data_IF_049135994061
#
_entry.id   IF_049135994061
#
_cell.length_a   1.000
_cell.length_b   1.000
_cell.length_c   1.000
_cell.angle_alpha   90.00
_cell.angle_beta   90.00
_cell.angle_gamma   90.00
#
_symmetry.space_group_name_H-M   'P 1'
#
loop_
_entity.id
_entity.type
_entity.pdbx_description
1 polymer ?
#
# COMPACT_ATOMS: atom_id res chain seq x y z
N UNK A 1 -15.04 14.28 6.40
CA UNK A 1 -14.58 13.97 5.35
C UNK A 1 -12.85 15.31 5.28
N UNK A 2 -11.97 14.62 5.23
CA UNK A 2 -10.89 15.16 5.01
C UNK A 2 -10.12 15.30 3.55
N UNK A 3 -9.16 16.39 3.37
CA UNK A 3 -8.48 16.32 1.87
C UNK A 3 -6.96 16.23 1.69
N UNK A 4 -6.49 15.71 0.75
CA UNK A 4 -4.98 15.49 0.72
C UNK A 4 -4.51 15.71 -1.00
N UNK A 5 -3.59 16.24 -1.01
CA UNK A 5 -2.81 16.03 -2.58
C UNK A 5 -2.05 15.03 -2.20
N UNK A 6 -2.37 14.29 -3.34
CA UNK A 6 -1.83 13.05 -4.28
C UNK A 6 -0.23 13.33 -3.98
N UNK A 7 0.52 12.54 -3.96
CA UNK A 7 2.20 13.28 -3.65
C UNK A 7 2.77 12.14 -4.12
N UNK A 8 3.25 11.91 -5.38
CA UNK A 8 4.72 10.63 -5.25
C UNK A 8 5.57 10.77 -4.12
N UNK A 9 5.86 10.00 -3.74
CA UNK A 9 7.24 9.51 -3.17
C UNK A 9 8.88 9.02 -4.04
N UNK A 10 9.54 9.63 -3.06
CA UNK A 10 10.84 10.02 -3.97
C UNK A 10 11.22 8.27 -4.06
N UNK A 11 10.16 7.57 -4.28
CA UNK A 11 10.73 5.62 -4.64
C UNK A 11 11.38 5.86 -5.60
N UNK A 12 12.45 5.16 -6.17
CA UNK A 12 13.07 4.78 -7.00
C UNK A 12 12.04 4.35 -8.54
N UNK A 13 12.54 4.54 -9.38
CA UNK A 13 11.93 3.87 -10.54
C UNK A 13 11.59 2.56 -10.35
N UNK A 14 11.10 2.28 -11.16
CA UNK A 14 10.64 0.52 -11.19
C UNK A 14 11.88 -0.01 -12.00
N UNK A 15 12.45 -1.00 -11.04
CA UNK A 15 14.02 -1.59 -12.17
C UNK A 15 13.97 -1.58 -13.24
N UNK A 16 12.81 -1.60 -14.33
CA UNK A 16 12.52 -1.98 -15.93
C UNK A 16 12.61 -0.26 -16.24
N UNK A 17 12.64 0.65 -15.78
CA UNK A 17 12.16 1.94 -16.11
C UNK A 17 10.77 2.18 -15.86
N UNK A 18 10.17 3.61 -15.90
CA UNK A 18 8.95 4.07 -15.69
C UNK A 18 8.17 3.99 -17.41
N UNK A 19 8.21 3.09 -18.20
CA UNK A 19 8.15 3.38 -19.43
C UNK A 19 7.74 2.09 -19.85
N UNK A 20 6.65 1.04 -19.33
CA UNK A 20 5.97 0.13 -20.33
C UNK A 20 4.98 1.22 -21.31
N UNK A 21 5.11 1.00 -22.73
CA UNK A 21 4.22 1.43 -23.77
C UNK A 21 2.90 1.57 -22.94
N UNK A 22 2.30 2.40 -22.40
CA UNK A 22 0.82 2.52 -22.27
C UNK A 22 0.64 2.50 -20.91
N UNK A 23 2.08 3.15 -19.92
CA UNK A 23 1.70 3.11 -18.31
C UNK A 23 1.92 5.28 -18.24
N UNK A 24 1.23 5.63 -17.96
CA UNK A 24 1.05 6.83 -18.50
C UNK A 24 1.79 7.46 -17.03
N UNK A 25 3.51 8.46 -17.27
CA UNK A 25 4.00 8.54 -16.77
C UNK A 25 3.89 9.05 -15.05
N UNK A 26 2.86 9.43 -14.55
CA UNK A 26 2.81 10.05 -13.19
C UNK A 26 1.76 9.31 -12.19
N UNK A 27 1.44 8.09 -12.76
CA UNK A 27 0.81 7.10 -11.97
C UNK A 27 1.49 6.98 -9.81
N UNK A 28 0.65 7.16 -9.36
CA UNK A 28 1.24 6.75 -7.77
C UNK A 28 0.94 5.28 -8.01
N UNK A 29 2.10 4.66 -7.16
CA UNK A 29 2.62 3.40 -6.97
C UNK A 29 1.55 2.81 -5.61
N UNK A 30 0.39 1.59 -6.26
CA UNK A 30 -0.35 1.12 -5.03
C UNK A 30 -0.19 1.08 -3.76
N UNK A 31 2.01 0.63 -3.49
CA UNK A 31 2.58 0.45 -2.18
C UNK A 31 2.75 2.00 -1.52
N UNK A 32 1.96 3.42 -2.07
CA UNK A 32 1.91 4.47 -1.67
C UNK A 32 0.52 5.00 -1.30
N UNK A 33 -0.03 4.59 -1.84
CA UNK A 33 -1.89 4.38 -1.14
C UNK A 33 -1.99 3.44 -0.54
N UNK A 34 -1.18 2.11 -0.15
CA UNK A 34 -1.56 1.64 1.12
C UNK A 34 -0.85 1.97 2.19
N UNK A 35 0.65 2.52 2.25
CA UNK A 35 0.90 3.60 2.72
C UNK A 35 -0.23 4.39 3.57
N UNK A 36 -0.82 5.66 2.53
CA UNK A 36 -1.53 5.91 3.24
C UNK A 36 -2.99 5.72 3.61
N UNK A 37 -3.41 4.69 3.16
CA UNK A 37 -4.80 3.89 3.93
C UNK A 37 -4.67 3.07 5.37
N UNK A 38 -2.91 3.18 5.34
CA UNK A 38 -2.28 2.36 6.90
C UNK A 38 -2.34 3.44 7.60
N UNK A 39 -2.20 4.97 7.28
CA UNK A 39 -2.31 5.94 8.38
C UNK A 39 -2.93 5.77 9.04
N UNK A 40 -4.56 5.89 8.82
CA UNK A 40 -5.50 5.58 9.23
C UNK A 40 -5.75 4.70 10.42
N UNK A 41 -6.05 3.03 10.32
CA UNK A 41 -5.72 2.23 11.46
C UNK A 41 -4.51 2.52 12.48
N UNK A 42 -3.61 3.10 11.59
CA UNK A 42 -1.97 3.14 13.10
C UNK A 42 -2.74 4.64 13.50
N UNK A 43 -3.26 5.30 13.31
CA UNK A 43 -3.42 6.83 14.31
C UNK A 43 -5.00 6.14 15.04
N UNK A 44 -5.68 5.35 15.02
CA UNK A 44 -7.06 4.67 15.44
C UNK A 44 -6.45 3.70 16.74
N UNK A 45 -5.64 2.67 16.13
CA UNK A 45 -4.82 1.63 17.08
C UNK A 45 -3.41 1.60 17.21
N UNK A 46 -2.70 2.03 16.80
CA UNK A 46 -1.67 2.09 17.18
C UNK A 46 -0.81 0.77 16.91
N UNK A 47 -0.12 0.45 17.97
CA UNK A 47 0.88 -0.64 18.14
C UNK A 47 0.01 -2.38 17.88
N UNK A 48 -1.55 -2.21 18.64
CA UNK A 48 -2.35 -3.05 18.49
C UNK A 48 -2.77 -3.76 17.36
N UNK A 49 -2.75 -2.62 16.34
CA UNK A 49 -3.23 -3.16 15.00
C UNK A 49 -1.89 -3.49 14.09
N UNK A 50 -0.70 -2.99 14.75
CA UNK A 50 0.38 -3.26 13.67
C UNK A 50 0.66 -5.07 14.48
N UNK A 51 0.23 -5.36 15.33
CA UNK A 51 0.43 -6.30 16.06
C UNK A 51 -0.52 -7.91 15.44
N UNK A 52 -1.22 -7.14 15.27
CA UNK A 52 -2.46 -8.30 14.90
C UNK A 52 -3.47 -7.98 13.98
N UNK A 53 -3.86 -6.48 13.29
CA UNK A 53 -4.54 -5.84 12.35
C UNK A 53 -4.61 -6.38 11.12
N UNK A 54 -5.74 -6.32 10.15
CA UNK A 54 -5.26 -6.37 8.92
C UNK A 54 -6.12 -5.26 8.35
N UNK A 55 -5.64 -5.25 6.61
CA UNK A 55 -6.28 -4.42 6.16
C UNK A 55 -6.37 -5.03 4.68
N UNK A 56 -7.55 -5.16 4.05
CA UNK A 56 -7.85 -5.23 2.72
C UNK A 56 -8.01 -4.40 1.67
N UNK A 57 -7.60 -4.32 1.20
CA UNK A 57 -7.61 -3.07 0.00
C UNK A 57 -7.83 -2.78 -1.50
N UNK A 58 -8.90 -2.24 -2.11
CA UNK A 58 -9.47 -2.21 -3.71
C UNK A 58 -8.92 -1.09 -4.28
N UNK A 59 -8.07 -1.36 -5.57
CA UNK A 59 -7.36 -0.29 -6.65
C UNK A 59 -8.26 0.15 -7.27
N UNK A 60 -9.83 1.06 -7.13
CA UNK A 60 -10.71 1.01 -8.64
C UNK A 60 -10.01 1.36 -9.97
N UNK A 61 -8.56 2.82 -9.53
CA UNK A 61 -8.58 3.70 -10.56
C UNK A 61 -6.97 4.24 -10.13
N UNK A 62 -6.18 4.46 -11.49
CA UNK A 62 -5.19 4.97 -10.92
C UNK A 62 -4.73 6.58 -10.14
N UNK A 63 -4.29 6.93 -9.56
CA UNK A 63 -4.24 8.14 -9.21
C UNK A 63 -2.70 8.94 -9.44
N UNK A 64 -2.86 9.98 -9.72
CA UNK A 64 -1.57 10.82 -10.23
C UNK A 64 -1.28 11.90 -9.27
N UNK A 65 -0.32 12.32 -9.47
CA UNK A 65 0.61 12.99 -8.52
C UNK A 65 -0.09 14.72 -8.75
N UNK A 66 -0.09 15.21 -7.63
CA UNK A 66 -0.59 17.02 -7.71
C UNK A 66 -2.54 16.76 -7.70
N UNK A 67 -2.98 15.35 -8.17
CA UNK A 67 -4.71 15.15 -7.73
C UNK A 67 -5.05 15.71 -6.46
N UNK A 68 -5.93 16.27 -6.03
CA UNK A 68 -6.51 16.34 -4.47
C UNK A 68 -7.72 15.35 -4.62
N UNK A 69 -7.07 14.58 -3.90
CA UNK A 69 -7.84 13.41 -3.33
C UNK A 69 -9.02 14.25 -1.83
N UNK A 70 -10.23 13.57 -1.97
CA UNK A 70 -11.09 12.86 -0.61
C UNK A 70 -11.25 12.08 0.09
N UNK A 71 -10.82 11.98 1.16
CA UNK A 71 -10.99 11.11 1.93
C UNK A 71 -12.04 10.96 3.13
N UNK A 72 -12.76 9.76 2.90
CA UNK A 72 -13.84 9.09 3.82
C UNK A 72 -13.37 8.45 4.94
N UNK A 73 -13.61 8.45 6.57
CA UNK A 73 -13.30 7.24 7.10
C UNK A 73 -14.50 7.41 7.90
N UNK A 74 -15.08 6.02 8.24
CA UNK A 74 -16.05 5.53 8.87
C UNK A 74 -15.54 4.63 9.76
N UNK A 75 -15.65 5.28 11.11
CA UNK A 75 -15.66 3.75 12.08
C UNK A 75 -16.28 3.29 12.45
N UNK A 76 -16.35 1.57 12.90
CA UNK A 76 -17.28 1.55 14.25
C UNK A 76 -16.44 0.52 14.56
N UNK A 77 -17.16 -0.53 15.82
CA UNK A 77 -16.82 -1.17 16.65
C UNK A 77 -14.50 -1.62 17.28
N UNK A 78 -15.20 -2.34 15.35
CA UNK A 78 -13.75 -3.07 15.21
C UNK A 78 -13.00 -3.07 13.93
N UNK A 79 -13.41 -2.35 13.23
CA UNK A 79 -13.29 -1.76 11.78
C UNK A 79 -13.05 -0.47 10.97
N UNK A 80 -12.12 -0.04 10.11
CA UNK A 80 -12.53 1.21 9.46
C UNK A 80 -13.07 1.16 8.06
N UNK A 81 -13.80 1.59 7.67
CA UNK A 81 -14.30 1.69 6.10
C UNK A 81 -13.39 2.89 5.99
N UNK A 82 -12.31 2.67 4.79
CA UNK A 82 -11.95 3.88 4.17
C UNK A 82 -11.85 4.08 2.84
N UNK A 83 -12.55 4.99 2.15
CA UNK A 83 -12.75 5.45 1.01
C UNK A 83 -12.04 6.91 0.07
N UNK A 84 -11.20 6.79 -0.89
CA UNK A 84 -10.86 7.77 -1.92
C UNK A 84 -11.18 8.07 -2.68
N UNK A 85 -11.39 9.65 -2.81
CA UNK A 85 -11.99 9.80 -4.21
C UNK A 85 -11.30 10.91 -4.32
N UNK A 86 -11.55 11.28 -5.98
CA UNK A 86 -10.91 12.17 -6.97
C UNK A 86 -11.78 13.24 -6.60
N UNK A 87 -11.52 14.71 -7.56
CA UNK A 87 -12.52 15.46 -7.51
C UNK A 87 -13.47 15.92 -8.26
N UNK A 88 -13.32 14.84 -8.60
CA UNK A 88 -15.12 14.22 -9.79
C UNK A 88 -16.00 13.60 -8.80
N UNK A 89 -15.55 13.04 -7.58
CA UNK A 89 -15.63 12.14 -6.80
C UNK A 89 -15.87 10.72 -6.90
N UNK A 90 -15.06 10.64 -8.31
CA UNK A 90 -14.70 8.77 -8.24
C UNK A 90 -14.43 8.28 -7.30
N UNK A 91 -14.64 6.98 -7.07
CA UNK A 91 -13.62 6.09 -6.41
C UNK A 91 -12.06 5.59 -6.52
N UNK A 92 -11.11 6.26 -6.19
CA UNK A 92 -9.98 5.51 -6.78
C UNK A 92 -9.59 4.18 -6.17
N UNK A 93 -9.51 4.44 -4.63
CA UNK A 93 -9.59 3.23 -3.12
C UNK A 93 -10.28 3.27 -2.81
N UNK A 94 -10.08 1.81 -1.82
CA UNK A 94 -11.08 1.81 -1.01
C UNK A 94 -10.27 0.89 -0.20
N UNK A 95 -10.36 1.04 1.75
CA UNK A 95 -9.55 -0.30 2.56
C UNK A 95 -10.76 -0.49 3.60
N UNK A 96 -10.68 -1.48 4.16
CA UNK A 96 -11.31 -2.13 5.17
C UNK A 96 -10.24 -2.52 6.03
N UNK A 97 -9.99 -2.03 7.24
CA UNK A 97 -9.23 -2.34 8.73
C UNK A 97 -9.50 -2.83 9.53
N UNK A 98 -9.12 -3.89 10.12
CA UNK A 98 -10.05 -4.47 11.75
C UNK A 98 -9.09 -4.80 12.64
N UNK A 99 -9.27 -4.49 13.44
CA UNK A 99 -8.56 -5.37 15.03
C UNK A 99 -9.84 -6.49 15.59
N UNK A 100 -8.69 -7.06 15.89
CA UNK A 100 -9.29 -8.72 16.49
C UNK A 100 -9.68 -9.93 15.41
N UNK A 101 -9.05 -9.91 14.52
CA UNK A 101 -9.66 -10.99 13.08
C UNK A 101 -8.52 -12.43 14.31
N UNK A 102 -9.82 -13.01 14.79
CA UNK A 102 -9.36 -14.46 15.37
C UNK A 102 -9.25 -15.65 14.04
N UNK A 103 -9.18 -14.98 12.63
CA UNK A 103 -8.66 -16.36 11.74
C UNK A 103 -7.58 -15.47 11.10
N UNK A 104 -6.71 -16.66 11.65
CA UNK A 104 -5.19 -16.48 11.18
C UNK A 104 -4.96 -17.11 10.02
N UNK A 105 -5.38 -17.82 9.66
CA UNK A 105 -5.52 -19.10 8.48
C UNK A 105 -5.64 -18.79 6.73
N UNK A 106 -4.49 -18.31 6.20
CA UNK A 106 -4.67 -18.24 5.31
C UNK A 106 -3.13 -19.56 5.20
N UNK A 107 -4.18 -20.28 4.15
CA UNK A 107 -3.06 -21.85 3.56
C UNK A 107 -2.73 -21.13 2.39
N UNK A 108 -1.12 -21.05 2.92
CA UNK A 108 -0.60 -20.80 2.05
C UNK A 108 0.27 -22.21 1.58
N UNK A 109 0.14 -22.14 -0.14
CA UNK A 109 1.51 -23.26 -0.52
C UNK A 109 2.62 -22.58 -0.89
N UNK A 110 3.62 -23.08 -0.76
CA UNK A 110 5.11 -22.65 -1.10
C UNK A 110 5.83 -23.27 -2.08
N UNK A 111 4.84 -23.24 -3.54
CA UNK A 111 5.65 -23.72 -5.14
C UNK A 111 5.98 -22.05 -5.53
N UNK A 112 7.01 -22.34 -6.17
CA UNK A 112 7.61 -21.22 -6.77
C UNK A 112 6.80 -21.42 -8.16
N UNK A 113 6.05 -21.16 -8.96
CA UNK A 113 5.88 -21.81 -10.05
C UNK A 113 6.88 -20.66 -11.36
N UNK A 114 7.66 -22.01 -11.53
CA UNK A 114 8.25 -21.23 -13.23
C UNK A 114 7.16 -20.33 -13.91
N UNK A 115 6.66 -19.20 -13.67
CA UNK A 115 5.82 -17.73 -14.39
C UNK A 115 6.88 -18.20 -15.23
N UNK A 116 6.27 -18.73 -16.21
CA UNK A 116 6.59 -18.45 -18.19
C UNK A 116 5.69 -17.53 -17.94
N UNK A 117 6.48 -15.83 -18.75
CA UNK A 117 5.98 -14.41 -18.71
C UNK A 117 4.66 -14.03 -19.15
N UNK A 118 3.42 -14.52 -18.25
CA UNK A 118 2.10 -13.93 -18.76
C UNK A 118 2.11 -12.86 -18.83
N UNK A 119 1.32 -12.65 -20.60
CA UNK A 119 0.61 -11.22 -20.83
C UNK A 119 0.07 -10.90 -20.09
N UNK A 120 0.15 -9.70 -18.99
CA UNK A 120 -0.96 -9.58 -17.75
C UNK A 120 -2.37 -8.97 -18.43
N UNK A 121 -3.57 -9.96 -18.14
CA UNK A 121 -5.15 -9.41 -18.31
C UNK A 121 -5.78 -9.24 -17.20
N UNK A 122 -6.74 -8.96 -17.10
CA UNK A 122 -7.91 -9.55 -15.70
C UNK A 122 -7.99 -10.42 -15.41
N UNK A 123 -7.27 -11.23 -16.32
CA UNK A 123 -7.74 -12.99 -15.91
C UNK A 123 -6.48 -13.92 -15.61
N UNK A 124 -5.57 -12.93 -15.91
CA UNK A 124 -4.15 -13.38 -15.62
C UNK A 124 -3.84 -14.52 -14.21
N UNK A 125 -4.57 -13.50 -13.32
CA UNK A 125 -4.35 -13.71 -11.61
C UNK A 125 -5.76 -14.61 -11.10
N UNK A 126 -6.71 -14.62 -11.80
CA UNK A 126 -7.55 -15.68 -11.44
C UNK A 126 -7.72 -16.86 -10.40
N UNK A 127 -7.92 -16.77 -9.50
CA UNK A 127 -7.19 -18.14 -8.59
C UNK A 127 -5.69 -18.12 -8.33
N UNK A 128 -5.06 -17.42 -8.82
CA UNK A 128 -3.84 -17.42 -8.77
C UNK A 128 -3.08 -17.02 -7.25
N UNK A 129 -2.56 -18.25 -6.67
CA UNK A 129 -1.98 -17.88 -5.05
C UNK A 129 -0.23 -17.50 -5.74
N UNK A 130 -0.74 -16.10 -5.48
CA UNK A 130 1.05 -15.44 -5.44
C UNK A 130 2.36 -15.69 -4.02
N UNK A 131 3.04 -15.97 -4.56
CA UNK A 131 4.23 -16.70 -3.58
C UNK A 131 4.47 -15.32 -2.60
N UNK A 132 4.94 -16.23 -1.33
CA UNK A 132 5.33 -15.20 -0.15
C UNK A 132 6.72 -14.34 -0.63
N UNK A 133 6.52 -13.44 -0.66
CA UNK A 133 7.61 -11.72 -0.52
C UNK A 133 8.30 -11.78 0.94
N UNK A 134 9.25 -12.30 1.56
CA UNK A 134 9.91 -11.83 2.30
C UNK A 134 11.19 -10.65 2.51
N UNK A 135 10.98 -9.80 3.22
CA UNK A 135 11.99 -8.65 3.68
C UNK A 135 11.96 -8.60 4.40
N UNK A 136 13.79 -7.90 5.01
CA UNK A 136 14.45 -7.79 6.18
C UNK A 136 14.09 -6.16 6.47
N UNK A 137 13.74 -5.94 7.24
CA UNK A 137 13.47 -3.90 7.45
C UNK A 137 14.19 -3.74 8.75
N UNK A 138 15.34 -2.63 8.82
CA UNK A 138 16.23 -1.99 9.90
C UNK A 138 16.18 -1.11 10.03
N UNK A 139 15.47 -0.43 10.85
CA UNK A 139 14.78 0.84 10.88
C UNK A 139 16.36 2.15 11.14
N UNK A 140 17.64 1.52 11.68
CA UNK A 140 18.53 2.53 11.09
C UNK A 140 18.77 2.61 9.59
N UNK A 141 18.73 1.75 9.03
CA UNK A 141 19.04 2.02 7.38
C UNK A 141 17.27 2.51 6.39
N UNK A 142 16.43 2.21 7.18
CA UNK A 142 14.86 2.35 6.31
C UNK A 142 14.22 2.76 6.53
N UNK A 143 14.14 3.84 7.75
CA UNK A 143 13.64 5.14 7.77
C UNK A 143 14.00 6.25 7.30
N UNK A 144 14.84 6.37 6.70
CA UNK A 144 15.39 7.54 5.75
C UNK A 144 14.46 8.29 4.87
N UNK A 145 13.53 7.06 3.99
CA UNK A 145 12.83 7.64 2.91
C UNK A 145 11.56 8.44 3.77
N UNK A 146 11.58 8.72 4.72
CA UNK A 146 10.43 9.09 5.99
C UNK A 146 10.82 10.37 5.82
N UNK A 147 11.85 10.84 5.97
CA UNK A 147 12.30 12.10 6.23
C UNK A 147 11.57 13.54 5.59
N UNK A 148 11.13 13.10 4.59
CA UNK A 148 10.22 14.61 3.65
C UNK A 148 8.79 13.95 3.45
N UNK A 149 8.88 13.38 4.87
CA UNK A 149 7.03 13.08 5.08
C UNK A 149 6.51 13.54 6.33
N UNK A 150 6.10 14.50 6.27
CA UNK A 150 5.05 15.26 7.40
C UNK A 150 3.93 14.17 7.99
N UNK A 151 3.40 13.20 7.40
CA UNK A 151 2.34 12.43 7.36
C UNK A 151 2.58 10.74 8.37
N UNK A 152 4.11 11.06 8.16
CA UNK A 152 4.59 9.76 8.46
C UNK A 152 5.23 9.67 9.88
N UNK A 153 5.62 10.96 10.37
CA UNK A 153 6.13 11.00 11.77
C UNK A 153 5.82 9.91 12.66
N UNK A 154 4.77 9.33 12.60
CA UNK A 154 4.57 8.59 13.81
C UNK A 154 5.08 7.43 13.88
N UNK A 155 5.52 6.79 12.53
CA UNK A 155 6.29 5.80 12.04
C UNK A 155 7.68 5.80 12.13
N UNK A 156 8.23 6.95 12.16
CA UNK A 156 9.31 7.48 12.48
C UNK A 156 9.72 7.38 13.85
N UNK A 157 8.95 8.05 14.77
CA UNK A 157 9.59 8.26 15.92
C UNK A 157 8.76 6.84 16.78
N UNK A 158 8.32 5.91 16.13
CA UNK A 158 8.13 4.79 16.57
C UNK A 158 8.96 2.89 16.32
N UNK A 159 9.99 3.69 15.17
CA UNK A 159 10.28 3.15 14.41
C UNK A 159 9.78 1.41 13.84
N UNK A 160 9.09 1.68 13.08
CA UNK A 160 7.81 0.84 12.37
C UNK A 160 8.48 0.79 10.98
N UNK A 161 8.15 -0.05 10.14
CA UNK A 161 7.99 -0.72 9.29
C UNK A 161 6.60 -0.12 8.20
N UNK A 162 7.19 1.02 7.31
CA UNK A 162 6.28 2.22 6.93
C UNK A 162 6.13 1.22 5.84
N UNK A 163 4.16 0.90 4.95
CA UNK A 163 4.50 -0.08 3.76
C UNK A 163 5.04 0.59 2.70
N UNK A 164 4.96 1.64 2.27
CA UNK A 164 5.47 2.04 1.27
C UNK A 164 7.02 1.91 1.54
N UNK A 165 8.09 1.65 2.18
CA UNK A 165 8.93 1.28 2.14
C UNK A 165 9.48 -0.14 1.11
N UNK A 166 8.22 -0.91 1.21
CA UNK A 166 9.03 -2.11 0.00
C UNK A 166 8.92 -1.66 -1.58
N UNK A 167 7.95 -0.43 -1.77
CA UNK A 167 8.12 0.46 -2.68
C UNK A 167 9.86 1.03 -2.96
N UNK A 168 10.06 0.94 -1.95
CA UNK A 168 11.68 1.70 -1.92
C UNK A 168 12.53 0.90 -2.26
N UNK A 169 12.00 -0.42 -2.19
CA UNK A 169 13.52 -1.30 -2.04
C UNK A 169 13.30 -2.40 -3.34
N UNK A 170 12.30 -2.22 -4.21
CA UNK A 170 12.09 -3.14 -5.24
C UNK A 170 13.79 -3.04 -6.06
N UNK A 171 14.61 -4.13 -5.86
CA UNK A 171 15.40 -4.17 -6.46
C UNK A 171 15.20 -5.91 -6.57
N UNK A 172 14.99 -6.50 -8.02
CA UNK A 172 15.46 -8.28 -7.70
C UNK A 172 16.78 -8.71 -7.26
N UNK A 173 16.42 -9.24 -5.93
CA UNK A 173 17.90 -10.08 -5.95
C UNK A 173 18.09 -11.22 -6.60
N UNK A 174 19.49 -10.75 -7.52
CA UNK A 174 20.19 -11.28 -8.36
C UNK A 174 20.20 -13.15 -8.46
#
# INVERSE_FOLDING_TARGET
>A
MTSFVAAQLPLRPFPHGTEQPGELGDHIMGMNVLGWLTEHPVAVWGERWMRAGRLNVTFSRPMVAGQTLSVDVESHASSLNIRYEDADGRVCATGVATIDSTDRTHSFRDENPTLERLTPDASSLDGALLSRMTFRFDADRDLAFLDDRPDAKDWQSRRWAHPAWLGSRVVPQP
#
